data_IF_840013363060
#
_entry.id   IF_840013363060
#
_cell.length_a   1.000
_cell.length_b   1.000
_cell.length_c   1.000
_cell.angle_alpha   90.00
_cell.angle_beta   90.00
_cell.angle_gamma   90.00
#
_symmetry.space_group_name_H-M   'P 1'
#
loop_
_entity.id
_entity.type
_entity.pdbx_description
1 polymer ?
#
# COMPACT_ATOMS: atom_id res chain seq x y z
N UNK A 1 -19.38 -7.46 -58.09
CA UNK A 1 -17.91 -7.70 -57.83
C UNK A 1 -17.81 -6.42 -56.71
N UNK A 2 -18.27 -6.86 -55.42
CA UNK A 2 -18.05 -5.48 -54.28
C UNK A 2 -16.91 -6.00 -54.00
N UNK A 3 -16.20 -5.30 -53.02
CA UNK A 3 -14.40 -5.84 -52.17
C UNK A 3 -15.28 -4.85 -51.12
N UNK A 4 -14.96 -5.77 -50.23
CA UNK A 4 -14.69 -4.86 -48.85
C UNK A 4 -13.41 -5.19 -48.09
N UNK A 5 -12.97 -3.81 -47.48
CA UNK A 5 -11.73 -3.92 -47.02
C UNK A 5 -11.95 -3.90 -45.14
N UNK A 6 -11.37 -4.99 -44.97
CA UNK A 6 -11.59 -4.93 -43.04
C UNK A 6 -10.39 -3.99 -42.51
N UNK A 7 -9.91 -3.30 -41.88
CA UNK A 7 -8.66 -2.61 -41.60
C UNK A 7 -8.85 -2.71 -39.98
N UNK A 8 -8.02 -4.38 -39.50
CA UNK A 8 -8.02 -4.39 -37.81
C UNK A 8 -6.42 -3.29 -37.33
N UNK A 9 -6.94 -2.48 -36.81
CA UNK A 9 -6.23 -1.65 -35.47
C UNK A 9 -5.74 -2.70 -34.92
N UNK A 10 -4.59 -3.23 -33.92
CA UNK A 10 -4.27 -3.74 -32.46
C UNK A 10 -4.53 -2.56 -32.17
N UNK A 11 -5.00 -2.61 -30.58
CA UNK A 11 -4.92 -1.41 -29.76
C UNK A 11 -3.49 -2.17 -29.57
N UNK A 12 -2.64 -0.48 -29.28
CA UNK A 12 -1.27 -0.17 -29.26
C UNK A 12 -1.23 -0.75 -27.46
N UNK A 13 -0.48 -1.71 -27.14
CA UNK A 13 0.06 -2.55 -26.30
C UNK A 13 0.55 -1.26 -25.23
N UNK A 14 -0.44 -0.21 -24.55
CA UNK A 14 0.31 0.44 -23.24
C UNK A 14 1.10 -0.14 -22.38
N UNK A 15 2.43 0.35 -21.84
CA UNK A 15 3.05 -0.24 -20.65
C UNK A 15 2.66 0.81 -19.42
N UNK A 16 1.38 0.88 -19.44
CA UNK A 16 0.50 1.56 -18.28
C UNK A 16 -0.07 1.13 -17.64
N UNK A 17 -0.50 1.02 -15.94
CA UNK A 17 -0.99 0.03 -15.08
C UNK A 17 -1.72 0.84 -15.15
N UNK A 18 -3.45 0.04 -15.18
CA UNK A 18 -4.70 0.30 -15.19
C UNK A 18 -4.99 0.39 -13.12
N UNK A 19 -4.24 -0.56 -12.43
CA UNK A 19 -4.95 -0.46 -10.67
C UNK A 19 -3.77 -1.25 -10.33
N UNK A 20 -3.21 -1.24 -8.73
CA UNK A 20 -2.37 -1.67 -8.26
C UNK A 20 -3.37 -1.87 -6.79
N UNK A 21 -3.25 -2.70 -6.03
CA UNK A 21 -3.88 -2.93 -5.03
C UNK A 21 -2.70 -3.80 -4.11
N UNK A 22 -2.66 -3.99 -2.80
CA UNK A 22 -2.13 -4.33 -1.62
C UNK A 22 -3.20 -4.35 -1.10
N UNK A 23 -3.27 -6.32 -0.33
CA UNK A 23 -4.32 -6.86 0.54
C UNK A 23 -5.54 -6.34 0.17
N UNK A 24 -5.92 -6.56 -1.02
CA UNK A 24 -7.07 -6.06 -1.91
C UNK A 24 -7.73 -4.48 -1.63
N UNK A 25 -6.90 -3.79 -1.39
CA UNK A 25 -7.15 -2.14 -1.05
C UNK A 25 -6.39 -1.75 -2.40
N UNK A 26 -7.31 -0.97 -3.04
CA UNK A 26 -6.68 -0.46 -4.08
C UNK A 26 -5.57 0.80 -3.67
N UNK A 27 -4.58 0.72 -4.60
CA UNK A 27 -3.54 1.95 -4.11
C UNK A 27 -3.51 2.87 -5.74
N UNK A 28 -3.62 4.21 -5.12
CA UNK A 28 -3.66 5.56 -6.20
C UNK A 28 -2.53 5.66 -6.08
N UNK A 29 -1.92 6.37 -7.00
CA UNK A 29 -0.72 6.89 -7.48
C UNK A 29 -0.82 8.44 -7.12
N UNK A 30 0.62 8.35 -6.34
CA UNK A 30 1.16 9.68 -5.51
C UNK A 30 0.06 9.80 -4.65
N UNK A 31 -0.55 9.14 -3.97
CA UNK A 31 -1.66 9.09 -2.67
C UNK A 31 -1.17 8.59 -1.79
N UNK A 32 -1.49 8.48 -0.40
CA UNK A 32 -1.33 7.50 0.75
C UNK A 32 -2.96 8.43 1.57
N UNK A 33 -3.61 7.47 1.90
CA UNK A 33 -4.86 7.77 2.63
C UNK A 33 -4.21 7.65 4.37
N UNK A 34 -3.31 7.52 4.56
CA UNK A 34 -3.03 7.86 6.20
C UNK A 34 -2.03 8.48 6.90
N UNK A 35 -1.44 9.27 5.77
CA UNK A 35 -0.45 10.53 5.82
C UNK A 35 -0.21 11.71 5.46
N UNK A 36 0.03 12.66 5.76
CA UNK A 36 0.27 13.95 5.14
C UNK A 36 0.95 13.88 4.19
N UNK A 37 1.02 13.39 2.95
CA UNK A 37 2.36 13.66 2.16
C UNK A 37 2.64 14.68 1.62
N UNK A 38 2.47 15.41 1.75
CA UNK A 38 2.93 17.11 1.78
C UNK A 38 4.21 16.99 2.21
N UNK A 39 4.49 16.47 3.06
CA UNK A 39 6.01 16.46 4.08
C UNK A 39 7.19 15.54 2.59
N UNK A 40 6.18 14.36 1.70
CA UNK A 40 7.17 14.09 1.04
C UNK A 40 6.98 14.32 -0.38
N UNK A 41 8.20 14.34 -1.05
CA UNK A 41 8.07 14.68 -2.70
C UNK A 41 7.87 13.06 -2.89
N UNK A 42 6.70 12.82 -3.46
CA UNK A 42 6.50 11.30 -4.12
C UNK A 42 6.60 12.11 -5.66
N UNK A 43 7.60 10.93 -6.06
CA UNK A 43 7.58 11.20 -7.81
C UNK A 43 6.39 10.35 -8.43
N UNK A 44 6.01 10.96 -9.65
CA UNK A 44 4.98 11.04 -10.69
C UNK A 44 4.66 9.43 -10.74
N UNK A 45 5.66 8.32 -10.74
CA UNK A 45 5.41 7.03 -10.46
C UNK A 45 5.58 6.12 -9.54
N UNK A 46 4.97 6.82 -8.28
CA UNK A 46 5.15 6.00 -7.46
C UNK A 46 3.81 5.82 -6.57
N UNK A 47 3.23 4.57 -6.28
CA UNK A 47 2.08 4.44 -5.79
C UNK A 47 2.48 4.14 -4.27
N UNK A 48 1.70 4.57 -3.40
CA UNK A 48 1.92 4.53 -2.12
C UNK A 48 0.99 3.44 -0.71
N UNK A 49 0.95 2.50 -0.19
CA UNK A 49 0.40 1.94 0.65
C UNK A 49 0.44 1.99 1.71
N UNK A 50 -0.54 1.99 2.93
CA UNK A 50 0.07 2.15 4.38
C UNK A 50 -0.64 0.81 4.88
N UNK A 51 -0.29 -0.41 5.32
CA UNK A 51 -0.45 -1.27 6.07
C UNK A 51 -0.25 -1.44 7.83
N UNK A 52 -1.06 -2.03 8.42
CA UNK A 52 -0.81 -2.05 9.48
C UNK A 52 -0.39 -3.63 10.87
N UNK A 53 0.19 -4.07 9.79
CA UNK A 53 0.71 -5.59 10.14
C UNK A 53 1.73 -5.40 9.66
N UNK A 54 3.18 -6.18 9.61
CA UNK A 54 4.30 -6.83 9.08
C UNK A 54 4.21 -8.36 8.22
N UNK A 55 2.79 -8.72 8.55
CA UNK A 55 2.17 -9.89 7.89
C UNK A 55 2.72 -9.73 6.02
N UNK A 56 2.97 -11.03 5.38
CA UNK A 56 3.45 -10.67 4.35
C UNK A 56 2.06 -10.51 3.42
N UNK A 57 1.90 -9.29 2.28
CA UNK A 57 1.12 -8.94 1.71
C UNK A 57 0.88 -9.60 0.10
N UNK A 58 -0.39 -9.14 -0.15
CA UNK A 58 -1.00 -9.75 -1.74
C UNK A 58 -0.92 -8.32 -2.55
N UNK A 59 0.30 -8.47 -3.41
CA UNK A 59 0.45 -7.01 -3.77
C UNK A 59 -0.55 -7.62 -5.40
N UNK A 60 -1.22 -6.81 -5.97
CA UNK A 60 -2.35 -6.87 -7.51
C UNK A 60 -2.08 -6.06 -8.33
N UNK A 61 -1.53 -6.42 -9.61
CA UNK A 61 -1.27 -4.97 -10.40
C UNK A 61 -1.29 -5.67 -11.57
N UNK A 62 -2.39 -4.90 -12.15
CA UNK A 62 -3.33 -4.80 -13.46
C UNK A 62 -2.74 -3.29 -14.27
N UNK A 63 -2.32 -4.27 -15.38
CA UNK A 63 -1.49 -3.60 -15.92
C UNK A 63 -2.87 -3.03 -17.46
N UNK A 64 -2.61 -2.33 -18.41
CA UNK A 64 -4.15 -1.43 -19.13
C UNK A 64 -3.96 -2.26 -20.06
N UNK A 65 -3.11 -2.87 -20.97
CA UNK A 65 -2.38 -3.53 -22.43
C UNK A 65 -2.46 -4.49 -21.54
N UNK A 66 -4.19 -5.66 -22.20
CA UNK A 66 -4.69 -6.62 -21.49
C UNK A 66 -3.20 -8.06 -21.58
N UNK A 67 -2.47 -8.15 -22.24
CA UNK A 67 -1.37 -8.54 -22.77
C UNK A 67 0.31 -8.41 -22.58
N UNK A 68 0.23 -7.42 -21.70
CA UNK A 68 1.14 -6.83 -20.82
C UNK A 68 1.61 -7.73 -19.85
N UNK A 69 3.40 -7.90 -19.83
CA UNK A 69 3.97 -8.43 -18.52
C UNK A 69 4.29 -7.51 -17.68
N UNK A 70 3.83 -7.92 -16.31
CA UNK A 70 4.57 -7.32 -15.05
C UNK A 70 5.45 -8.00 -14.66
N UNK A 71 6.81 -7.32 -14.14
CA UNK A 71 8.10 -8.00 -13.36
C UNK A 71 7.98 -7.16 -12.14
N UNK A 72 8.03 -7.72 -10.96
CA UNK A 72 7.87 -7.43 -9.65
C UNK A 72 9.75 -7.57 -9.01
N UNK A 73 10.04 -6.50 -8.19
CA UNK A 73 11.18 -6.68 -7.25
C UNK A 73 11.17 -5.59 -6.10
N UNK A 74 12.23 -5.66 -5.49
CA UNK A 74 12.79 -4.70 -4.37
C UNK A 74 13.05 -5.18 -3.42
N UNK A 75 13.05 -4.27 -2.05
CA UNK A 75 13.61 -5.01 -0.89
C UNK A 75 13.67 -6.44 0.04
N UNK A 76 12.82 -7.26 -0.72
CA UNK A 76 12.14 -8.09 -0.05
C UNK A 76 12.28 -9.07 -1.18
N UNK A 77 12.11 -8.82 -2.71
CA UNK A 77 12.57 -9.68 -3.54
C UNK A 77 13.60 -9.51 -4.52
N UNK A 78 14.42 -10.52 -4.09
CA UNK A 78 15.98 -10.34 -4.41
C UNK A 78 15.96 -11.06 -6.27
N UNK A 79 14.92 -11.91 -6.76
CA UNK A 79 15.05 -12.34 -8.06
C UNK A 79 13.41 -11.81 -8.39
N UNK A 80 13.54 -11.12 -9.92
CA UNK A 80 12.67 -10.62 -10.15
C UNK A 80 11.34 -11.41 -10.54
N UNK A 81 10.32 -11.36 -10.07
CA UNK A 81 9.03 -12.21 -10.82
C UNK A 81 8.37 -11.45 -11.83
N UNK A 82 7.88 -12.70 -12.77
CA UNK A 82 7.53 -11.96 -13.60
C UNK A 82 5.87 -12.24 -13.99
N UNK A 83 4.76 -12.04 -14.30
CA UNK A 83 3.39 -12.39 -14.46
C UNK A 83 2.84 -11.56 -15.79
N UNK A 84 2.88 -12.75 -16.35
CA UNK A 84 2.00 -12.37 -18.01
C UNK A 84 0.51 -11.95 -17.99
N UNK A 85 0.04 -10.84 -18.22
CA UNK A 85 -0.73 -10.20 -18.35
C UNK A 85 -1.12 -9.57 -16.62
N UNK A 86 -0.34 -9.50 -15.87
CA UNK A 86 -0.23 -9.19 -14.48
C UNK A 86 -0.87 -10.45 -13.40
N UNK A 87 -1.30 -9.67 -12.66
CA UNK A 87 -2.70 -10.42 -11.47
C UNK A 87 -1.18 -10.32 -10.20
N UNK A 88 -1.79 -11.13 -9.35
CA UNK A 88 -1.17 -11.21 -7.73
C UNK A 88 0.02 -12.14 -7.45
N UNK A 89 0.81 -11.02 -6.83
CA UNK A 89 1.86 -11.17 -6.46
C UNK A 89 1.99 -11.99 -4.75
N UNK A 90 1.50 -13.16 -4.35
CA UNK A 90 0.92 -13.56 -3.02
C UNK A 90 2.27 -13.67 -2.12
N UNK A 91 2.19 -13.47 -0.67
CA UNK A 91 3.17 -13.53 0.32
C UNK A 91 4.60 -12.58 0.25
N UNK A 92 3.84 -11.39 -0.22
CA UNK A 92 5.69 -10.81 -0.44
C UNK A 92 5.87 -10.55 1.24
N UNK A 93 6.88 -10.56 1.29
CA UNK A 93 7.26 -10.38 2.81
C UNK A 93 7.84 -8.83 2.49
N UNK A 94 7.63 -8.17 3.69
CA UNK A 94 7.71 -6.52 4.05
C UNK A 94 8.90 -6.90 4.54
N UNK A 95 9.75 -5.42 5.43
CA UNK A 95 10.87 -5.01 5.61
C UNK A 95 10.40 -5.19 7.30
N UNK A 96 11.16 -5.67 8.39
CA UNK A 96 11.24 -5.71 9.90
C UNK A 96 10.69 -4.18 10.50
N UNK A 97 11.03 -3.27 9.86
CA UNK A 97 10.54 -1.66 9.96
C UNK A 97 10.48 -0.84 8.87
N UNK A 98 9.81 0.08 9.39
CA UNK A 98 9.48 1.27 8.08
C UNK A 98 8.79 0.86 7.02
N UNK A 99 9.58 1.79 6.35
CA UNK A 99 9.04 1.37 4.61
C UNK A 99 10.18 0.11 3.65
N UNK A 100 9.26 -0.57 3.39
CA UNK A 100 9.33 -1.79 1.78
C UNK A 100 9.18 -0.77 0.86
N UNK A 101 9.99 -1.10 -0.15
CA UNK A 101 10.05 -0.59 -1.46
C UNK A 101 10.34 -1.39 -2.60
N UNK A 102 9.38 -1.57 -3.44
CA UNK A 102 9.33 -2.49 -4.59
C UNK A 102 9.38 -0.89 -5.62
N UNK A 103 9.92 -1.66 -7.13
CA UNK A 103 9.46 -1.06 -8.23
C UNK A 103 8.88 -2.38 -9.04
N UNK A 104 7.85 -2.16 -9.93
CA UNK A 104 7.34 -2.99 -10.97
C UNK A 104 7.98 -2.57 -12.54
N UNK A 105 7.85 -3.24 -13.58
CA UNK A 105 7.94 -2.90 -14.87
C UNK A 105 6.82 -3.46 -15.45
N UNK A 106 6.06 -2.51 -16.57
CA UNK A 106 5.49 -3.24 -17.50
C UNK A 106 5.65 -3.11 -18.30
N UNK A 107 5.87 -4.19 -19.12
CA UNK A 107 6.42 -4.33 -20.53
C UNK A 107 4.84 -4.28 -21.57
N UNK A 108 4.53 -3.81 -22.69
CA UNK A 108 4.08 -4.00 -23.66
C UNK A 108 3.85 -5.22 -24.88
N UNK A 109 2.91 -6.03 -24.72
CA UNK A 109 2.83 -7.45 -26.17
C UNK A 109 3.97 -7.20 -26.62
N UNK A 110 4.42 -6.16 -27.08
CA UNK A 110 5.14 -6.21 -28.81
C UNK A 110 6.35 -5.98 -28.08
N UNK A 111 6.89 -6.23 -27.28
CA UNK A 111 8.35 -5.79 -26.19
C UNK A 111 8.72 -4.75 -26.45
N UNK A 112 8.02 -3.63 -27.33
CA UNK A 112 8.71 -2.42 -28.10
C UNK A 112 8.52 -1.16 -26.99
N UNK A 113 7.83 -1.23 -25.84
CA UNK A 113 7.51 -0.15 -24.88
C UNK A 113 7.35 -0.70 -23.37
N UNK A 114 7.97 -0.35 -22.52
CA UNK A 114 7.97 -0.53 -20.85
C UNK A 114 8.33 0.70 -20.06
N UNK A 115 7.59 0.66 -19.36
CA UNK A 115 7.58 1.45 -17.86
C UNK A 115 7.70 0.96 -16.38
N UNK A 116 8.48 1.97 -15.81
CA UNK A 116 8.86 1.37 -14.54
C UNK A 116 8.24 2.02 -13.49
N UNK A 117 7.56 1.42 -12.19
CA UNK A 117 6.83 2.01 -11.34
C UNK A 117 7.92 2.06 -10.24
N UNK A 118 7.26 3.06 -9.17
CA UNK A 118 7.59 2.36 -8.09
C UNK A 118 6.43 2.07 -6.82
N UNK A 119 6.67 1.48 -5.88
CA UNK A 119 5.59 0.92 -4.63
C UNK A 119 6.20 1.13 -3.58
N UNK A 120 5.80 1.90 -2.96
CA UNK A 120 6.24 1.65 -1.28
C UNK A 120 5.39 1.24 -0.42
N UNK A 121 5.49 0.53 0.24
CA UNK A 121 4.72 -0.12 1.33
C UNK A 121 4.89 0.58 3.07
N UNK A 122 4.18 1.29 3.49
CA UNK A 122 4.44 2.15 4.53
C UNK A 122 3.81 1.35 5.93
N UNK A 123 5.20 0.50 6.79
CA UNK A 123 4.18 0.17 8.12
C UNK A 123 3.80 1.28 8.96
N UNK A 124 2.53 1.63 9.29
CA UNK A 124 2.09 2.02 10.18
C UNK A 124 2.24 1.77 11.18
N UNK A 125 3.42 1.99 12.67
CA UNK A 125 3.89 1.37 13.19
C UNK A 125 3.15 0.23 14.24
N UNK A 126 3.28 -0.46 15.62
CA UNK A 126 2.81 -0.44 16.56
C UNK A 126 2.97 0.44 17.63
N UNK A 127 3.48 1.62 17.00
CA UNK A 127 3.28 2.97 17.63
C UNK A 127 1.83 3.69 17.99
N UNK A 128 1.24 2.91 16.88
CA UNK A 128 -0.37 3.10 17.10
C UNK A 128 -1.06 2.02 18.53
N UNK A 129 -0.32 2.35 19.82
CA UNK A 129 -1.63 2.33 20.73
C UNK A 129 -3.09 2.46 20.99
N UNK A 130 -3.17 3.05 20.19
CA UNK A 130 -4.77 3.89 19.97
C UNK A 130 -5.68 2.89 19.91
N UNK A 131 -6.81 2.49 21.15
CA UNK A 131 -7.65 1.73 21.25
C UNK A 131 -8.32 2.43 19.88
N UNK A 132 -9.42 1.48 19.11
CA UNK A 132 -10.08 2.22 18.09
C UNK A 132 -11.46 2.19 18.80
N UNK A 133 -12.03 1.44 19.53
CA UNK A 133 -12.89 2.12 20.95
C UNK A 133 -12.42 1.25 22.00
N UNK A 134 -13.43 1.56 23.00
CA UNK A 134 -13.63 1.31 24.39
C UNK A 134 -15.01 1.31 24.66
N UNK A 135 -15.30 0.04 24.93
CA UNK A 135 -16.88 -0.14 25.90
C UNK A 135 -17.23 -0.94 26.83
N UNK A 136 -17.88 -0.29 27.92
CA UNK A 136 -18.39 -1.36 29.00
C UNK A 136 -19.51 -1.87 29.24
N UNK A 137 -20.04 -2.47 28.81
CA UNK A 137 -21.23 -3.53 29.32
C UNK A 137 -22.05 -2.88 27.94
N UNK A 138 -21.64 -3.13 26.76
CA UNK A 138 -22.02 -2.12 25.97
C UNK A 138 -22.11 -0.41 25.31
N UNK A 139 -21.84 0.32 26.30
CA UNK A 139 -21.75 1.58 26.37
C UNK A 139 -20.45 2.16 25.61
N UNK A 140 -20.33 2.37 24.87
CA UNK A 140 -19.27 3.36 24.24
C UNK A 140 -18.12 4.08 25.27
N UNK A 141 -17.21 4.49 25.46
CA UNK A 141 -16.14 5.40 26.56
C UNK A 141 -15.83 6.46 25.27
N UNK A 142 -16.25 7.59 25.99
CA UNK A 142 -15.56 8.56 25.70
C UNK A 142 -14.28 8.94 25.04
N UNK A 143 -12.65 8.78 24.49
CA UNK A 143 -11.87 9.18 24.56
C UNK A 143 -11.53 10.72 24.44
N UNK A 144 -10.65 11.36 26.06
CA UNK A 144 -10.64 12.22 25.98
C UNK A 144 -8.75 12.13 25.84
N UNK A 145 -8.48 13.62 26.06
CA UNK A 145 -6.55 13.99 26.21
C UNK A 145 -5.73 14.14 27.50
N UNK A 146 -5.35 13.01 27.70
CA UNK A 146 -4.64 13.39 29.16
C UNK A 146 -4.06 14.67 29.26
N UNK A 147 -4.18 14.89 30.24
CA UNK A 147 -3.60 16.18 30.65
C UNK A 147 -2.29 16.41 30.93
N UNK A 148 -1.37 17.25 31.08
CA UNK A 148 0.13 17.24 31.46
C UNK A 148 1.06 16.55 32.56
N UNK A 149 -0.27 16.03 33.19
CA UNK A 149 0.25 15.79 34.81
C UNK A 149 -0.22 14.24 34.75
N UNK A 150 -0.49 13.74 33.51
CA UNK A 150 -1.41 11.83 33.32
C UNK A 150 0.15 11.31 33.07
N UNK A 151 0.76 10.58 33.97
CA UNK A 151 1.60 9.49 33.86
C UNK A 151 1.44 8.48 34.59
N UNK A 152 1.82 7.61 33.94
CA UNK A 152 1.90 6.61 34.73
C UNK A 152 3.68 5.60 34.60
N UNK A 153 3.88 4.85 35.59
CA UNK A 153 5.56 4.16 35.64
C UNK A 153 5.25 2.99 34.74
N UNK A 154 6.18 2.57 34.07
CA UNK A 154 6.53 1.09 33.44
C UNK A 154 7.04 0.28 34.43
N UNK A 155 7.34 -0.93 33.82
CA UNK A 155 7.87 -2.00 34.66
C UNK A 155 9.59 -1.63 34.72
N UNK A 156 9.96 -1.04 34.03
CA UNK A 156 11.54 -0.32 34.20
C UNK A 156 11.60 0.56 34.82
N UNK A 157 10.38 0.90 35.79
CA UNK A 157 10.59 2.51 36.44
C UNK A 157 10.68 3.77 35.64
N UNK A 158 10.35 4.05 34.36
CA UNK A 158 10.40 4.86 33.71
C UNK A 158 8.70 5.85 33.75
N UNK A 159 9.23 6.70 34.16
CA UNK A 159 7.59 8.06 34.16
C UNK A 159 7.25 8.13 32.35
N UNK A 160 6.19 7.67 31.67
CA UNK A 160 5.20 7.94 30.56
C UNK A 160 4.14 8.41 30.75
N UNK A 161 3.65 9.15 30.14
CA UNK A 161 2.56 10.15 29.60
C UNK A 161 1.48 9.15 29.22
N UNK A 162 0.18 9.00 29.92
CA UNK A 162 -0.57 8.28 28.53
C UNK A 162 -1.45 9.22 27.63
N UNK A 163 -0.67 8.39 26.77
CA UNK A 163 -1.67 8.61 25.60
C UNK A 163 -3.34 9.20 25.32
N UNK A 164 -4.50 8.26 25.80
CA UNK A 164 -5.53 8.59 25.92
C UNK A 164 -6.16 7.99 27.07
N UNK A 165 -7.08 9.09 28.00
CA UNK A 165 -8.12 8.63 28.93
C UNK A 165 -9.50 8.66 28.02
N UNK A 166 -10.41 7.33 28.65
CA UNK A 166 -11.46 6.73 28.09
C UNK A 166 -12.55 6.79 29.65
N UNK A 167 -13.67 7.12 28.94
CA UNK A 167 -14.60 7.92 30.15
C UNK A 167 -15.46 6.98 29.87
N UNK A 168 -16.54 6.33 30.51
CA UNK A 168 -18.05 5.61 30.86
C UNK A 168 -18.47 6.55 31.62
N UNK A 169 -20.23 6.53 31.34
CA UNK A 169 -20.83 7.19 31.95
C UNK A 169 -21.90 6.30 32.30
N UNK A 170 -21.85 5.86 33.52
CA UNK A 170 -23.05 5.02 33.87
C UNK A 170 -24.41 5.42 34.66
#
# INVERSE_FOLDING_TARGET
KQVYTLNITRDRDIPDVQKVYVNDTEVQKGQNTFVDISLFAIEDDTYVATVNRHDPVNITIMPQGAMSTVTLWGDTIETPVSKYRGGVFENVAQNESGTTNFEFRVDAADGKASKTYKLQILYAGDDDTDLESVSFKGIEAGKINPNSDDYYTDADGTQKQYKAKYIVNL
#
